data_IF_667558791133
#
_entry.id   IF_667558791133
#
_cell.length_a   1.000
_cell.length_b   1.000
_cell.length_c   1.000
_cell.angle_alpha   90.00
_cell.angle_beta   90.00
_cell.angle_gamma   90.00
#
_symmetry.space_group_name_H-M   'P 1'
#
loop_
_entity.id
_entity.type
_entity.pdbx_description
1 polymer ?
#
# COMPACT_ATOMS: atom_id res chain seq x y z
N UNK A 1 13.40 -0.97 14.50
CA UNK A 1 13.91 -0.35 13.75
C UNK A 1 13.90 -0.19 11.85
N UNK A 2 13.14 0.51 10.74
CA UNK A 2 12.86 -0.21 9.70
C UNK A 2 14.10 0.44 9.02
N UNK A 3 15.14 -0.51 8.23
CA UNK A 3 16.78 -0.76 7.41
C UNK A 3 16.24 0.00 6.41
N UNK A 4 16.75 1.01 6.38
CA UNK A 4 16.30 2.08 4.64
C UNK A 4 18.50 2.00 4.50
N UNK A 5 18.34 1.58 3.14
CA UNK A 5 19.69 1.41 2.65
C UNK A 5 20.07 3.04 2.26
N UNK A 6 21.13 3.47 2.52
CA UNK A 6 21.33 4.91 1.35
C UNK A 6 20.80 5.43 -0.12
N UNK A 7 20.41 6.43 -0.33
CA UNK A 7 20.10 6.88 -1.38
C UNK A 7 20.82 6.32 -3.01
N UNK A 8 21.01 5.60 -3.52
CA UNK A 8 22.06 5.94 -4.86
C UNK A 8 22.06 6.98 -5.71
N UNK A 9 21.72 8.02 -5.29
CA UNK A 9 21.77 9.70 -5.83
C UNK A 9 21.95 10.26 -4.84
N UNK A 10 22.33 11.33 -5.45
CA UNK A 10 22.77 12.77 -4.30
C UNK A 10 21.27 13.10 -3.55
N UNK A 11 21.14 13.70 -2.24
CA UNK A 11 20.02 13.82 -2.00
C UNK A 11 19.33 15.13 -2.37
N UNK A 12 20.04 16.21 -2.79
CA UNK A 12 19.62 17.55 -3.82
C UNK A 12 18.98 17.05 -4.78
N UNK A 13 19.28 15.61 -5.27
CA UNK A 13 18.30 15.27 -6.86
C UNK A 13 16.84 14.40 -6.52
N UNK A 14 16.79 14.44 -4.99
CA UNK A 14 15.41 13.45 -4.24
C UNK A 14 13.94 14.12 -4.80
N UNK A 15 13.75 13.70 -5.71
CA UNK A 15 12.27 14.89 -6.44
C UNK A 15 11.41 13.97 -5.66
N UNK A 16 10.02 14.51 -6.29
CA UNK A 16 8.53 14.01 -6.34
C UNK A 16 8.56 12.20 -6.56
N UNK A 17 7.50 12.21 -6.60
CA UNK A 17 7.00 10.94 -6.92
C UNK A 17 7.15 10.44 -8.34
N UNK A 18 7.33 9.83 -9.31
CA UNK A 18 6.79 8.98 -10.38
C UNK A 18 5.77 8.69 -10.61
N UNK A 19 4.77 9.43 -11.44
CA UNK A 19 3.17 9.26 -11.31
C UNK A 19 3.21 7.80 -11.90
N UNK A 20 4.41 7.29 -13.10
CA UNK A 20 4.15 6.26 -13.22
C UNK A 20 3.99 4.60 -12.21
N UNK A 21 4.83 5.40 -11.15
CA UNK A 21 5.54 3.87 -10.16
C UNK A 21 4.54 4.83 -9.12
N UNK A 22 2.94 4.32 -8.44
CA UNK A 22 2.24 4.88 -7.42
C UNK A 22 2.71 4.07 -5.77
N UNK A 23 2.94 4.98 -5.04
CA UNK A 23 3.09 4.22 -4.05
C UNK A 23 1.41 2.97 -3.59
N UNK A 24 2.37 1.73 -2.85
CA UNK A 24 1.68 0.75 -3.20
C UNK A 24 1.55 -0.41 -4.26
N UNK A 25 2.21 -0.10 -5.67
CA UNK A 25 2.16 -0.36 -6.32
C UNK A 25 3.23 -2.00 -6.19
N UNK A 26 2.77 -2.98 -6.89
CA UNK A 26 3.82 -4.37 -6.33
C UNK A 26 4.66 -4.24 -7.77
N UNK A 27 6.00 -4.28 -7.85
CA UNK A 27 7.03 -4.00 -8.77
C UNK A 27 7.59 -5.30 -8.89
N UNK A 28 7.64 -6.04 -9.90
CA UNK A 28 8.24 -7.37 -10.16
C UNK A 28 9.90 -6.81 -10.70
N UNK A 29 10.83 -7.34 -10.28
CA UNK A 29 12.16 -6.86 -10.94
C UNK A 29 13.08 -7.80 -11.64
N UNK A 30 13.26 -7.91 -12.53
CA UNK A 30 14.55 -9.22 -13.09
C UNK A 30 15.93 -8.69 -12.03
N UNK A 31 16.47 -7.77 -11.66
CA UNK A 31 17.41 -7.49 -10.91
C UNK A 31 17.21 -6.64 -9.64
N UNK A 32 17.90 -7.46 -8.63
CA UNK A 32 18.06 -6.58 -6.94
C UNK A 32 19.78 -5.97 -7.14
N UNK A 33 20.09 -4.74 -7.13
CA UNK A 33 21.05 -3.90 -7.12
C UNK A 33 21.62 -4.43 -5.68
N UNK A 34 23.03 -4.39 -5.41
CA UNK A 34 23.79 -4.47 -4.03
C UNK A 34 24.05 -3.07 -3.20
N UNK A 35 23.18 -3.30 -2.31
CA UNK A 35 23.19 -2.47 -1.24
C UNK A 35 24.25 -3.04 0.02
N UNK A 36 25.05 -2.17 0.45
CA UNK A 36 25.92 -2.11 1.52
C UNK A 36 25.27 -2.55 2.66
N UNK A 37 25.52 -3.49 3.43
CA UNK A 37 25.06 -3.48 5.06
C UNK A 37 23.56 -4.03 4.84
N UNK A 38 23.24 -4.46 3.72
CA UNK A 38 21.75 -5.07 3.71
C UNK A 38 21.74 -6.15 4.48
N UNK A 39 20.71 -6.63 5.03
CA UNK A 39 20.44 -7.63 5.78
C UNK A 39 20.03 -9.27 4.99
N UNK A 40 21.04 -10.35 5.45
CA UNK A 40 21.30 -11.63 4.62
C UNK A 40 19.57 -11.82 4.11
N UNK A 41 18.72 -11.52 4.76
CA UNK A 41 16.76 -12.06 4.39
C UNK A 41 16.53 -11.36 3.25
N UNK A 42 17.16 -10.08 3.04
CA UNK A 42 16.88 -9.15 1.74
C UNK A 42 17.18 -10.08 0.64
N UNK A 43 17.81 -10.75 0.05
CA UNK A 43 18.15 -11.66 -0.58
C UNK A 43 17.69 -13.08 -0.95
N UNK A 44 17.50 -13.12 0.21
CA UNK A 44 16.67 -14.58 0.61
C UNK A 44 15.26 -14.58 0.16
N UNK A 45 14.92 -13.18 0.51
CA UNK A 45 13.46 -12.28 0.03
C UNK A 45 12.98 -12.45 -1.36
N UNK A 46 14.02 -11.89 -1.58
CA UNK A 46 13.79 -11.57 -3.38
C UNK A 46 13.71 -12.39 -4.51
N UNK A 47 14.59 -14.10 -3.91
CA UNK A 47 15.48 -15.22 -4.49
C UNK A 47 13.82 -16.01 -4.71
N UNK A 48 13.24 -16.49 -3.50
CA UNK A 48 11.40 -16.04 -3.40
C UNK A 48 10.83 -15.69 -4.27
N UNK A 49 10.64 -14.51 -3.95
CA UNK A 49 9.62 -13.89 -4.61
C UNK A 49 10.49 -12.37 -4.86
N UNK A 50 10.82 -12.15 -6.85
CA UNK A 50 11.49 -10.96 -7.26
C UNK A 50 10.40 -9.88 -7.50
N UNK A 51 9.65 -9.33 -6.14
CA UNK A 51 8.50 -8.57 -6.04
C UNK A 51 8.73 -7.56 -4.81
N UNK A 52 8.77 -6.21 -5.14
CA UNK A 52 8.41 -5.20 -4.08
C UNK A 52 7.88 -4.13 -4.17
N UNK A 53 7.04 -3.44 -2.84
CA UNK A 53 6.33 -2.66 -3.16
C UNK A 53 6.89 -1.34 -3.03
N UNK A 54 6.08 -0.85 -4.22
CA UNK A 54 6.74 1.00 -4.10
C UNK A 54 6.52 1.78 -3.07
N UNK A 55 7.43 2.40 -2.30
CA UNK A 55 7.09 3.22 -0.93
C UNK A 55 6.84 4.66 -1.73
N UNK A 56 6.20 5.24 -0.47
CA UNK A 56 6.13 6.47 -0.62
C UNK A 56 7.48 7.44 -0.02
N UNK A 57 8.58 7.37 -0.34
CA UNK A 57 9.45 8.23 -0.29
C UNK A 57 10.09 9.19 -1.45
N UNK A 58 10.96 10.31 -1.68
CA UNK A 58 11.61 10.72 -2.39
C UNK A 58 12.52 10.53 -3.20
N UNK A 59 12.65 10.22 -4.37
CA UNK A 59 13.68 9.60 -5.18
C UNK A 59 14.35 10.71 -6.68
N UNK A 60 15.06 10.09 -6.61
CA UNK A 60 15.80 11.26 -7.89
C UNK A 60 15.00 10.36 -9.37
N UNK A 61 15.28 11.25 -10.64
CA UNK A 61 14.79 10.95 -11.63
C UNK A 61 15.70 9.70 -12.04
N UNK A 62 14.81 8.73 -12.89
CA UNK A 62 15.09 7.40 -12.97
C UNK A 62 15.36 6.04 -11.45
N UNK A 63 14.89 6.96 -10.82
CA UNK A 63 14.77 5.78 -9.20
C UNK A 63 13.06 5.33 -9.15
N UNK A 64 12.82 4.56 -8.33
CA UNK A 64 11.83 4.47 -7.55
C UNK A 64 11.51 3.88 -6.11
N UNK A 65 11.65 4.38 -5.46
CA UNK A 65 11.94 3.99 -4.13
C UNK A 65 10.52 2.78 -3.46
N UNK A 66 11.63 1.35 -3.05
CA UNK A 66 10.76 0.79 -2.83
C UNK A 66 11.24 0.13 -1.65
N UNK A 67 10.35 -1.15 -1.26
CA UNK A 67 10.10 -1.77 0.28
C UNK A 67 10.34 -3.07 -0.05
N UNK A 68 11.05 -4.24 0.48
CA UNK A 68 10.86 -5.36 1.01
C UNK A 68 10.60 -5.69 2.32
N UNK A 69 10.01 -7.07 2.01
CA UNK A 69 9.84 -8.05 3.35
C UNK A 69 10.34 -9.21 3.41
N UNK A 70 10.93 -9.17 4.61
CA UNK A 70 11.05 -10.53 5.48
C UNK A 70 10.11 -11.66 5.83
N UNK A 71 10.11 -12.59 6.20
CA UNK A 71 9.25 -13.50 7.12
C UNK A 71 8.92 -13.24 7.81
N UNK A 72 9.54 -12.32 8.76
CA UNK A 72 8.86 -11.79 10.21
C UNK A 72 8.43 -10.57 10.10
N UNK A 73 7.38 -9.68 10.53
CA UNK A 73 6.59 -8.78 10.59
C UNK A 73 7.54 -7.98 11.10
N UNK A 74 9.25 -7.87 11.83
CA UNK A 74 10.11 -7.03 11.95
C UNK A 74 11.18 -6.52 11.08
N UNK A 75 11.15 -7.52 9.86
CA UNK A 75 11.95 -7.60 8.87
C UNK A 75 11.31 -6.73 7.30
N UNK A 76 11.70 -5.33 7.92
CA UNK A 76 11.64 -4.56 6.49
C UNK A 76 12.24 -3.94 6.28
N UNK A 77 12.75 -3.74 5.18
CA UNK A 77 14.18 -2.96 4.18
C UNK A 77 13.41 -2.31 2.98
N UNK A 78 13.81 -0.87 3.15
CA UNK A 78 13.65 -0.04 2.41
C UNK A 78 15.04 0.27 1.47
N UNK A 79 14.63 0.76 0.10
CA UNK A 79 15.16 1.12 -0.79
C UNK A 79 15.25 1.45 -1.98
N UNK A 80 15.69 2.01 -2.94
CA UNK A 80 15.71 2.16 -4.38
C UNK A 80 16.40 1.70 -5.48
N UNK A 81 15.38 1.20 -6.41
CA UNK A 81 15.83 0.59 -7.91
C UNK A 81 16.17 1.93 -9.46
N UNK A 82 16.59 1.38 -9.96
CA UNK A 82 16.55 2.41 -11.62
C UNK A 82 15.12 1.49 -12.36
N UNK A 83 15.05 2.80 -13.32
CA UNK A 83 13.66 1.99 -14.27
C UNK A 83 14.25 1.06 -14.89
N UNK A 84 15.10 1.04 -15.15
CA UNK A 84 16.09 -0.65 -16.28
C UNK A 84 15.70 -1.87 -15.41
N UNK A 85 15.80 -1.64 -14.37
CA UNK A 85 15.22 -3.21 -13.34
C UNK A 85 14.10 -3.51 -12.99
N UNK A 86 13.21 -2.73 -13.47
CA UNK A 86 11.42 -2.57 -13.53
C UNK A 86 11.47 -3.82 -14.88
N UNK A 87 10.74 -5.47 -14.69
CA UNK A 87 10.38 -6.10 -15.51
C UNK A 87 8.96 -5.58 -15.66
N UNK A 88 7.78 -5.45 -14.48
CA UNK A 88 6.54 -5.15 -14.86
C UNK A 88 5.72 -4.79 -13.84
N UNK A 89 4.92 -4.17 -13.42
CA UNK A 89 4.02 -3.35 -12.40
C UNK A 89 2.54 -3.75 -12.25
N UNK A 90 1.97 -4.17 -11.22
CA UNK A 90 0.63 -4.65 -11.08
C UNK A 90 0.22 -3.87 -9.55
N UNK A 91 -0.72 -2.60 -10.02
CA UNK A 91 -1.39 -1.73 -8.83
C UNK A 91 -2.46 -2.81 -8.00
N UNK A 92 -2.50 -2.03 -6.24
CA UNK A 92 -3.59 -2.68 -5.51
C UNK A 92 -4.61 -2.99 -6.36
N UNK A 93 -5.26 -2.29 -7.37
CA UNK A 93 -6.52 -1.96 -8.09
C UNK A 93 -7.03 -3.60 -8.74
N UNK A 94 -5.84 -3.86 -9.60
CA UNK A 94 -5.86 -4.76 -10.44
C UNK A 94 -5.70 -6.38 -9.67
N UNK A 95 -5.44 -6.03 -8.66
CA UNK A 95 -5.29 -7.30 -7.39
C UNK A 95 -6.77 -7.49 -7.20
N UNK A 96 -7.47 -6.93 -6.85
CA UNK A 96 -8.82 -6.61 -6.54
C UNK A 96 -9.81 -7.96 -7.05
N UNK A 97 -9.72 -7.97 -8.17
CA UNK A 97 -10.24 -8.82 -9.30
C UNK A 97 -9.67 -10.32 -9.70
N UNK A 98 -8.20 -10.59 -9.37
CA UNK A 98 -7.48 -11.95 -8.70
C UNK A 98 -8.15 -12.88 -7.93
N UNK A 99 -8.07 -14.12 -8.16
CA UNK A 99 -8.15 -15.15 -7.20
C UNK A 99 -6.79 -15.41 -6.42
N UNK A 100 -7.12 -15.55 -5.23
CA UNK A 100 -5.95 -16.32 -4.51
C UNK A 100 -6.02 -17.75 -5.02
N UNK A 101 -5.11 -18.78 -4.59
CA UNK A 101 -4.72 -20.22 -5.04
C UNK A 101 -6.45 -20.81 -4.54
N UNK A 102 -6.98 -21.89 -4.78
CA UNK A 102 -7.69 -22.41 -4.79
C UNK A 102 -7.80 -23.09 -3.12
N UNK A 103 -6.47 -23.62 -2.64
CA UNK A 103 -6.14 -24.49 -1.39
C UNK A 103 -6.39 -23.15 -0.13
N UNK A 104 -6.26 -21.81 -0.90
CA UNK A 104 -5.98 -20.91 -0.24
C UNK A 104 -7.41 -19.73 -0.21
N UNK A 105 -8.23 -20.03 -0.63
CA UNK A 105 -9.30 -19.02 -0.76
C UNK A 105 -10.13 -18.93 0.78
N UNK A 106 -10.47 -20.00 1.50
CA UNK A 106 -10.79 -19.82 2.56
C UNK A 106 -10.29 -19.07 3.82
N UNK A 107 -9.29 -18.43 3.53
CA UNK A 107 -8.49 -17.58 4.91
C UNK A 107 -9.24 -16.26 5.08
N UNK A 108 -9.19 -16.25 6.22
CA UNK A 108 -10.09 -14.96 6.32
C UNK A 108 -9.61 -13.64 5.66
N UNK A 109 -8.61 -13.26 5.09
CA UNK A 109 -8.11 -12.03 4.27
C UNK A 109 -8.82 -12.25 2.98
N UNK A 110 -8.73 -13.47 2.36
CA UNK A 110 -9.14 -13.24 0.95
C UNK A 110 -10.98 -13.41 1.19
N UNK A 111 -11.55 -14.28 2.34
CA UNK A 111 -13.06 -13.85 2.34
C UNK A 111 -13.03 -12.96 2.80
N UNK A 112 -12.58 -11.86 3.60
CA UNK A 112 -13.05 -10.24 3.33
C UNK A 112 -12.86 -9.27 2.47
N UNK A 113 -11.71 -10.19 1.72
CA UNK A 113 -11.73 -9.57 -0.03
C UNK A 113 -12.71 -9.71 -1.04
N UNK A 114 -13.48 -11.22 -0.27
CA UNK A 114 -14.39 -11.28 -1.47
C UNK A 114 -15.59 -10.56 -0.93
N UNK A 115 -15.61 -9.90 0.30
CA UNK A 115 -17.10 -9.46 1.01
C UNK A 115 -16.45 -8.32 0.34
N UNK A 116 -15.60 -7.48 0.24
CA UNK A 116 -15.37 -6.23 -0.35
C UNK A 116 -15.40 -6.18 -1.66
N UNK A 117 -15.21 -6.92 -2.46
CA UNK A 117 -15.57 -7.13 -4.21
C UNK A 117 -17.37 -7.13 -4.26
N UNK A 118 -17.71 -7.95 -3.57
CA UNK A 118 -19.32 -8.05 -3.36
C UNK A 118 -20.20 -6.27 -2.95
N UNK A 119 -19.21 -5.60 -2.28
CA UNK A 119 -19.86 -4.66 -1.98
C UNK A 119 -19.19 -3.40 -3.12
N UNK A 120 -18.65 -3.87 -4.15
CA UNK A 120 -17.86 -3.19 -4.76
C UNK A 120 -18.85 -2.89 -5.99
N UNK A 121 -19.18 -4.36 -5.95
CA UNK A 121 -19.95 -4.71 -7.51
C UNK A 121 -22.08 -4.15 -7.31
N UNK A 122 -22.71 -4.27 -5.68
CA UNK A 122 -23.70 -3.85 -5.49
C UNK A 122 -23.96 -2.57 -5.88
N UNK A 123 -25.26 -2.58 -6.11
CA UNK A 123 -25.63 -1.10 -6.46
C UNK A 123 -26.02 -0.06 -5.09
N UNK A 124 -25.26 1.27 -5.09
CA UNK A 124 -25.06 1.68 -3.50
C UNK A 124 -23.96 1.32 -2.50
N UNK A 125 -23.47 0.10 -3.12
CA UNK A 125 -22.45 -0.29 -1.71
C UNK A 125 -21.36 1.13 -2.06
N UNK A 126 -21.24 1.15 -0.39
CA UNK A 126 -19.66 2.13 0.07
C UNK A 126 -18.64 1.94 -1.23
N UNK A 127 -18.14 0.92 -1.30
CA UNK A 127 -17.05 0.58 -2.03
C UNK A 127 -17.23 0.78 -3.54
N UNK A 128 -18.59 1.00 -3.77
CA UNK A 128 -18.60 1.58 -5.26
C UNK A 128 -18.48 2.26 -6.22
N UNK A 129 -18.19 3.50 -5.98
CA UNK A 129 -18.11 5.07 -5.88
C UNK A 129 -16.26 5.34 -6.14
N UNK A 130 -15.51 4.43 -5.41
CA UNK A 130 -14.02 4.08 -5.33
C UNK A 130 -13.31 2.95 -6.46
N UNK A 131 -11.76 3.73 -6.55
CA UNK A 131 -10.93 2.75 -7.49
C UNK A 131 -9.79 2.47 -5.81
N UNK A 132 -9.82 0.99 -5.66
CA UNK A 132 -9.51 0.26 -4.27
C UNK A 132 -8.67 -0.84 -4.78
N UNK A 133 -7.76 -1.53 -4.11
CA UNK A 133 -7.63 -2.57 -4.16
C UNK A 133 -6.49 -3.21 -2.66
N UNK A 134 -6.92 -4.40 -2.73
CA UNK A 134 -5.84 -5.42 -1.19
C UNK A 134 -4.08 -5.12 -1.70
N UNK A 135 -3.92 -4.32 -0.21
CA UNK A 135 -2.56 -4.12 0.03
C UNK A 135 -1.90 -5.16 0.80
N UNK A 136 -0.44 -4.97 1.83
CA UNK A 136 -0.13 -5.66 2.62
C UNK A 136 -0.17 -7.35 2.11
N UNK A 137 -0.06 -8.08 3.14
CA UNK A 137 0.16 -9.94 2.39
C UNK A 137 -0.84 -10.08 1.67
N UNK A 138 -2.05 -9.71 1.85
CA UNK A 138 -3.47 -10.20 1.07
C UNK A 138 -3.03 -9.95 -0.29
N UNK A 139 -2.57 -7.98 -1.04
CA UNK A 139 -2.37 -7.61 -2.03
C UNK A 139 -0.65 -8.66 -2.27
N UNK A 140 0.47 -8.64 -1.82
CA UNK A 140 1.56 -9.08 -2.01
C UNK A 140 1.44 -11.26 -2.63
N UNK A 141 0.65 -11.88 -1.85
CA UNK A 141 -0.13 -12.84 -2.39
C UNK A 141 -0.75 -13.31 -3.51
N UNK A 142 -1.31 -11.88 -3.78
CA UNK A 142 -2.08 -12.33 -4.57
C UNK A 142 -1.50 -11.81 -6.02
N UNK A 143 -0.11 -11.21 -6.40
CA UNK A 143 0.40 -11.09 -7.16
C UNK A 143 1.00 -11.46 -7.32
N UNK A 144 1.97 -12.15 -6.16
CA UNK A 144 2.90 -12.97 -6.65
C UNK A 144 2.95 -14.87 -6.74
N UNK A 145 1.65 -14.85 -6.36
CA UNK A 145 1.15 -16.73 -5.59
C UNK A 145 1.80 -17.40 -4.80
N UNK A 146 2.36 -16.63 -3.98
CA UNK A 146 3.50 -17.07 -2.76
C UNK A 146 2.62 -16.64 -1.59
N UNK A 147 2.42 -17.85 -0.39
CA UNK A 147 1.56 -17.88 0.33
C UNK A 147 2.62 -16.86 1.73
N UNK A 148 1.86 -15.83 1.98
CA UNK A 148 2.10 -14.91 3.45
C UNK A 148 1.17 -14.49 3.79
N UNK A 149 -0.15 -14.47 3.50
CA UNK A 149 -1.48 -14.49 4.09
C UNK A 149 -0.96 -16.02 5.22
N UNK A 150 -1.70 -15.49 6.30
CA UNK A 150 -1.70 -16.45 7.69
C UNK A 150 -3.59 -16.06 8.26
N UNK A 151 -3.76 -17.00 8.98
CA UNK A 151 -4.83 -17.21 9.77
C UNK A 151 -5.31 -15.76 10.26
N UNK A 152 -4.27 -15.35 11.38
CA UNK A 152 -3.84 -13.85 11.76
C UNK A 152 -3.78 -12.49 11.13
N UNK A 153 -3.55 -12.88 9.55
CA UNK A 153 -3.19 -11.74 9.02
C UNK A 153 -4.51 -10.69 9.00
N UNK A 154 -4.40 -9.44 8.62
CA UNK A 154 -5.70 -8.54 8.93
C UNK A 154 -5.78 -8.25 7.24
N UNK A 155 -6.59 -7.50 6.68
CA UNK A 155 -7.15 -7.16 5.18
C UNK A 155 -7.18 -5.16 5.12
N UNK A 156 -5.56 -5.48 4.66
CA UNK A 156 -4.90 -3.40 4.15
C UNK A 156 -5.83 -3.81 3.09
N UNK A 157 -6.58 -1.97 3.06
CA UNK A 157 -6.95 -1.75 1.82
C UNK A 157 -6.64 -0.63 1.48
N UNK A 158 -5.82 -0.40 0.20
CA UNK A 158 -6.17 1.52 -0.18
C UNK A 158 -7.06 1.94 -1.24
N UNK A 159 -7.75 3.12 -0.82
CA UNK A 159 -8.86 3.31 -1.76
C UNK A 159 -8.27 4.99 -1.98
N UNK A 160 -8.70 5.43 -3.55
CA UNK A 160 -7.90 6.47 -4.20
C UNK A 160 -9.17 7.35 -4.01
N UNK A 161 -8.64 8.64 -3.36
CA UNK A 161 -9.36 10.28 -2.88
C UNK A 161 -8.57 10.77 -3.08
N UNK A 162 -8.80 11.34 -4.90
CA UNK A 162 -8.26 11.87 -5.32
C UNK A 162 -8.81 13.43 -5.23
N UNK A 163 -10.14 13.53 -4.91
CA UNK A 163 -10.92 14.48 -4.48
C UNK A 163 -11.65 14.27 -3.23
N UNK A 164 -12.28 15.41 -2.39
CA UNK A 164 -12.01 15.13 -0.62
C UNK A 164 -13.27 14.41 -0.41
N UNK A 165 -12.87 13.88 0.29
CA UNK A 165 -13.80 12.66 0.65
C UNK A 165 -14.58 13.42 2.07
N UNK A 166 -15.94 13.48 2.11
CA UNK A 166 -16.77 13.83 3.08
C UNK A 166 -16.68 12.93 4.46
N UNK A 167 -16.69 13.70 5.53
CA UNK A 167 -16.85 12.98 6.88
C UNK A 167 -18.04 12.05 6.43
N UNK A 168 -19.10 12.61 6.30
CA UNK A 168 -20.35 11.20 6.51
C UNK A 168 -20.26 9.61 5.62
N UNK A 169 -19.75 10.20 4.19
CA UNK A 169 -18.92 9.17 3.77
C UNK A 169 -17.77 8.62 4.09
N UNK A 170 -17.01 9.07 4.61
CA UNK A 170 -15.97 8.14 5.22
C UNK A 170 -16.25 7.40 6.50
N UNK A 171 -17.24 7.76 7.35
CA UNK A 171 -18.31 6.86 8.46
C UNK A 171 -19.01 5.72 7.81
N UNK A 172 -19.35 6.00 6.82
CA UNK A 172 -20.32 4.91 6.02
C UNK A 172 -19.61 4.07 5.45
N UNK A 173 -17.97 4.21 4.99
CA UNK A 173 -17.06 3.55 4.74
C UNK A 173 -16.80 2.56 5.40
N UNK A 174 -16.20 3.33 6.98
CA UNK A 174 -15.48 2.69 8.14
C UNK A 174 -16.83 1.44 8.41
N UNK A 175 -17.91 2.01 8.83
CA UNK A 175 -19.31 1.62 8.75
C UNK A 175 -18.94 0.34 7.95
N UNK A 176 -19.02 0.08 6.40
CA UNK A 176 -18.89 -1.15 5.89
C UNK A 176 -17.90 -1.46 5.80
N UNK A 177 -16.75 -1.75 6.09
CA UNK A 177 -15.59 -2.40 6.33
C UNK A 177 -15.52 -2.53 7.80
N UNK A 178 -15.86 -2.24 8.72
CA UNK A 178 -16.42 -3.16 9.83
C UNK A 178 -16.91 -4.70 9.96
N UNK A 179 -18.36 -3.76 8.93
CA UNK A 179 -19.24 -4.94 9.08
C UNK A 179 -18.64 -6.24 8.50
N UNK A 180 -17.53 -5.87 7.12
CA UNK A 180 -16.64 -7.24 6.71
C UNK A 180 -16.13 -7.38 7.60
N UNK A 181 -15.55 -6.69 8.74
CA UNK A 181 -14.24 -7.43 9.62
C UNK A 181 -14.78 -7.96 9.90
N UNK A 182 -15.81 -7.82 11.00
CA UNK A 182 -16.68 -8.59 11.70
C UNK A 182 -17.06 -10.20 11.41
N UNK A 183 -17.64 -9.95 10.10
CA UNK A 183 -18.08 -11.56 9.51
C UNK A 183 -16.85 -12.19 8.95
N UNK A 184 -15.46 -11.55 8.32
CA UNK A 184 -14.44 -12.51 8.60
C UNK A 184 -13.57 -13.10 9.57
N UNK A 185 -14.09 -12.46 10.61
CA UNK A 185 -13.45 -12.21 12.12
C UNK A 185 -11.93 -11.66 12.05
N UNK A 186 -11.79 -10.64 11.36
CA UNK A 186 -10.13 -10.38 11.17
C UNK A 186 -10.66 -8.80 11.02
N UNK A 187 -9.18 -7.75 11.16
CA UNK A 187 -9.37 -6.62 11.47
C UNK A 187 -9.02 -6.42 9.39
N UNK A 188 -9.98 -5.27 8.92
CA UNK A 188 -10.12 -4.64 8.03
C UNK A 188 -9.39 -2.97 8.50
N UNK A 189 -8.13 -2.98 7.65
CA UNK A 189 -7.37 -1.51 7.61
C UNK A 189 -7.31 -0.83 6.00
N UNK A 190 -7.83 0.56 6.64
CA UNK A 190 -8.03 0.75 5.20
C UNK A 190 -7.23 2.22 5.07
N UNK A 191 -6.34 2.39 3.55
CA UNK A 191 -5.36 3.55 3.98
C UNK A 191 -6.65 4.57 2.73
N UNK A 192 -7.04 5.87 2.96
CA UNK A 192 -7.40 6.64 2.08
C UNK A 192 -5.37 7.48 0.99
N UNK A 193 -5.53 7.22 -0.42
CA UNK A 193 -4.67 8.20 -0.67
C UNK A 193 -4.62 9.59 -1.22
N UNK A 194 -4.66 10.78 -0.62
CA UNK A 194 -4.93 11.45 -1.19
C UNK A 194 -4.24 12.30 -1.66
N UNK A 195 -4.13 13.66 -2.11
CA UNK A 195 -3.18 14.44 -2.43
C UNK A 195 -1.98 14.80 -1.68
N UNK A 196 -2.04 14.70 -0.42
CA UNK A 196 -1.14 14.64 1.06
C UNK A 196 -0.67 14.05 1.45
N UNK A 197 -0.63 12.56 1.02
CA UNK A 197 -0.34 11.06 0.83
C UNK A 197 -1.41 10.48 1.79
N UNK A 198 -1.11 9.63 2.68
CA UNK A 198 -1.69 8.13 2.81
C UNK A 198 -2.38 8.40 3.97
N UNK A 199 -3.78 8.61 4.34
CA UNK A 199 -4.48 8.54 5.64
C UNK A 199 -4.83 7.42 6.06
N UNK A 200 -5.33 7.49 7.21
CA UNK A 200 -6.08 6.41 7.74
C UNK A 200 -7.39 6.42 7.59
N UNK A 201 -8.26 5.29 6.81
CA UNK A 201 -10.15 5.90 7.21
C UNK A 201 -9.91 6.21 8.80
N UNK A 202 -10.24 5.73 9.63
CA UNK A 202 -10.29 5.48 10.88
C UNK A 202 -9.79 6.88 11.51
N UNK A 203 -9.10 7.46 10.97
CA UNK A 203 -8.09 8.59 11.55
C UNK A 203 -9.32 9.81 10.89
N UNK A 204 -9.45 9.99 9.24
CA UNK A 204 -10.15 10.94 8.91
C UNK A 204 -11.56 10.33 9.22
N UNK A 205 -12.08 9.61 9.67
CA UNK A 205 -14.10 9.42 9.99
C UNK A 205 -13.64 9.51 11.50
N UNK A 206 -13.17 9.92 12.30
CA UNK A 206 -12.92 10.21 14.16
C UNK A 206 -13.03 11.99 14.29
N UNK A 207 -13.08 12.65 12.44
CA UNK A 207 -13.38 14.17 12.90
C UNK A 207 -11.95 15.04 13.69
N UNK A 208 -11.21 14.45 13.52
CA UNK A 208 -9.98 15.27 14.53
C UNK A 208 -9.73 16.77 13.19
N UNK A 209 -9.48 17.91 14.03
CA UNK A 209 -9.27 18.51 13.38
C UNK A 209 -7.92 18.19 12.46
N UNK A 210 -6.95 18.22 13.13
CA UNK A 210 -5.66 17.47 12.14
C UNK A 210 -5.88 16.33 11.89
N UNK A 211 -4.90 15.29 10.97
CA UNK A 211 -4.88 13.90 10.69
C UNK A 211 -3.39 13.65 10.03
N UNK A 212 -2.88 12.61 10.46
CA UNK A 212 -1.48 12.28 9.93
C UNK A 212 -1.60 11.46 8.77
N UNK A 213 -0.87 12.75 7.49
CA UNK A 213 -0.50 11.99 6.62
C UNK A 213 0.43 11.72 6.51
N UNK A 214 0.67 10.22 5.97
CA UNK A 214 2.12 9.53 5.42
C UNK A 214 2.45 10.32 3.82
N UNK A 215 3.37 11.25 4.50
CA UNK A 215 4.13 11.77 2.90
C UNK A 215 5.40 11.67 2.81
N UNK A 216 5.60 11.87 1.84
CA UNK A 216 7.27 11.43 1.17
C UNK A 216 8.32 11.70 1.72
N UNK A 217 7.92 12.93 2.31
CA UNK A 217 9.08 13.43 3.31
C UNK A 217 9.24 13.28 4.85
N UNK A 218 8.29 12.10 5.20
CA UNK A 218 8.16 11.71 6.48
C UNK A 218 6.89 11.70 7.10
N UNK A 219 6.05 11.78 8.00
CA UNK A 219 4.41 11.90 8.75
C UNK A 219 4.14 13.26 8.21
N UNK A 220 3.01 13.95 8.34
CA UNK A 220 3.32 15.75 8.57
C UNK A 220 1.44 15.13 9.21
N UNK A 221 1.21 16.17 9.87
CA UNK A 221 0.17 16.83 10.36
C UNK A 221 -0.74 17.55 9.66
N UNK A 222 -1.68 17.49 9.01
CA UNK A 222 -2.23 18.51 8.29
C UNK A 222 -3.95 18.15 8.61
N UNK A 223 -4.35 19.42 8.34
CA UNK A 223 -5.72 20.22 8.72
C UNK A 223 -6.78 19.30 7.38
N UNK A 224 -6.45 19.56 6.47
CA UNK A 224 -7.08 19.36 5.21
C UNK A 224 -6.13 18.29 4.32
N UNK A 225 -6.05 17.22 4.48
CA UNK A 225 -5.20 15.95 2.96
C UNK A 225 -5.79 16.22 2.18
N UNK A 226 -6.42 16.85 1.21
CA UNK A 226 -6.79 17.25 -0.01
C UNK A 226 -6.84 18.77 -0.62
N UNK A 227 -6.58 19.95 0.33
CA UNK A 227 -5.57 20.74 0.09
C UNK A 227 -4.41 20.90 -0.83
N UNK A 228 -4.17 22.00 -1.82
CA UNK A 228 -3.56 21.64 -2.18
C UNK A 228 -1.71 21.82 -1.39
N UNK A 229 -0.93 21.06 -1.95
CA UNK A 229 0.39 21.63 -1.07
C UNK A 229 0.92 22.92 -0.82
N UNK A 230 0.79 23.30 0.07
CA UNK A 230 1.28 24.79 -0.06
C UNK A 230 2.75 24.59 -0.29
N UNK A 231 3.15 25.23 -1.60
CA UNK A 231 4.60 25.22 -1.46
C UNK A 231 4.84 26.40 -0.47
N UNK A 232 5.77 25.83 0.09
CA UNK A 232 6.41 26.86 0.96
C UNK A 232 7.46 27.25 0.10
N UNK A 233 7.12 28.43 0.05
CA UNK A 233 8.31 29.72 -1.12
C UNK A 233 9.23 29.81 -0.18
#
# INVERSE_FOLDING_TARGET
MQACAAPPFAVADAMSHDARWRPHDLLRLHRLPLFDGEPAWVRESFERAPYVVVRRALAADGFVAIGMRGMERSQRYGTWVHLDDIETAVSPEALAVRNPLAARNALPAFTALALAVVQREAAGGALSEFVWGPTGSTGFELATQIPTVTLSSDLDLLIRTPEKLSHDMAIQLLHSLQAIAQCAGIRVDAQLETPAGGVALTEWAAGKARVMARHARGPQLVSDPWAPAHVAA
#
